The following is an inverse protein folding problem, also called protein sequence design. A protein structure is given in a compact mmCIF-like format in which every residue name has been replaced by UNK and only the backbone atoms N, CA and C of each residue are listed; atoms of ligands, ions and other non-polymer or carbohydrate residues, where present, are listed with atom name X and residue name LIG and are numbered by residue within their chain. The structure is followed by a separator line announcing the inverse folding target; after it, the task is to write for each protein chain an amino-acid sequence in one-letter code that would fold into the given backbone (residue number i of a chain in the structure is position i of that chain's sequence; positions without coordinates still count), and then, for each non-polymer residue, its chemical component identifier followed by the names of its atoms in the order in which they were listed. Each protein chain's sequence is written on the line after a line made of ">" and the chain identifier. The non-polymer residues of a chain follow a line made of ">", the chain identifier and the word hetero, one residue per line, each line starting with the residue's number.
data_IF_446333790595
#
_entry.id   IF_446333790595
#
_cell.length_a   1.000
_cell.length_b   1.000
_cell.length_c   1.000
_cell.angle_alpha   90.00
_cell.angle_beta   90.00
_cell.angle_gamma   90.00
#
_symmetry.space_group_name_H-M   'P 1'
#
loop_
_entity.id
_entity.type
_entity.pdbx_description
1 polymer ?
#
# COMPACT_ATOMS: atom_id res chain seq x y z
N UNK A 1 -26.07 -2.31 -33.89
CA UNK A 1 -26.22 -1.33 -33.44
C UNK A 1 -26.00 -1.21 -32.11
N UNK A 2 -25.53 -0.59 -31.11
CA UNK A 2 -25.29 -0.80 -29.55
C UNK A 2 -26.04 -1.02 -29.17
N UNK A 3 -26.81 -1.50 -27.93
CA UNK A 3 -27.81 -1.72 -27.55
C UNK A 3 -27.63 -1.28 -25.86
N UNK A 4 -28.52 -0.90 -25.02
CA UNK A 4 -28.13 -0.57 -23.68
C UNK A 4 -28.56 -1.88 -22.95
N UNK A 5 -28.01 -1.87 -21.43
CA UNK A 5 -28.20 -3.26 -21.08
C UNK A 5 -29.75 -3.43 -20.32
N UNK A 6 -30.44 -2.89 -20.66
CA UNK A 6 -31.93 -2.61 -20.28
C UNK A 6 -32.71 -3.50 -21.32
N UNK A 7 -32.30 -3.35 -22.38
CA UNK A 7 -32.97 -4.34 -23.30
C UNK A 7 -32.84 -5.47 -22.76
N UNK A 8 -31.49 -6.15 -22.75
CA UNK A 8 -31.22 -7.81 -22.06
C UNK A 8 -31.81 -7.98 -21.13
N UNK A 9 -32.32 -7.21 -19.93
CA UNK A 9 -33.40 -7.49 -18.74
C UNK A 9 -34.89 -7.98 -19.60
N UNK A 10 -35.01 -7.18 -20.36
CA UNK A 10 -36.61 -7.35 -21.28
C UNK A 10 -37.07 -9.01 -21.72
N UNK A 11 -35.33 -9.15 -22.53
CA UNK A 11 -35.48 -10.60 -22.84
C UNK A 11 -35.84 -12.03 -21.81
N UNK A 12 -35.01 -11.71 -20.50
CA UNK A 12 -35.74 -12.46 -19.63
C UNK A 12 -36.66 -11.94 -18.87
N UNK A 13 -37.30 -10.93 -18.45
CA UNK A 13 -38.45 -10.93 -18.15
C UNK A 13 -39.53 -10.95 -19.02
N UNK A 14 -39.82 -10.98 -20.09
CA UNK A 14 -40.65 -11.61 -21.34
C UNK A 14 -40.60 -13.32 -21.89
N UNK A 15 -39.60 -13.63 -20.65
CA UNK A 15 -39.03 -14.76 -21.73
C UNK A 15 -38.85 -15.01 -23.32
N UNK A 16 -38.64 -13.70 -23.77
CA UNK A 16 -38.08 -13.73 -25.28
C UNK A 16 -36.92 -14.69 -25.64
N UNK A 17 -36.24 -14.96 -25.87
CA UNK A 17 -35.22 -15.36 -26.57
C UNK A 17 -34.76 -14.54 -27.80
N UNK A 18 -33.21 -13.71 -27.03
CA UNK A 18 -32.67 -12.42 -28.49
C UNK A 18 -32.38 -13.47 -29.89
N UNK A 19 -32.38 -12.96 -31.05
CA UNK A 19 -32.11 -13.69 -32.41
C UNK A 19 -30.45 -13.61 -31.93
N UNK A 20 -29.64 -13.99 -32.85
CA UNK A 20 -28.42 -14.43 -33.59
C UNK A 20 -28.06 -12.90 -32.93
N UNK A 21 -28.64 -12.34 -34.26
CA UNK A 21 -27.99 -10.47 -34.31
C UNK A 21 -27.83 -9.80 -32.88
N UNK A 22 -29.46 -9.85 -32.57
CA UNK A 22 -29.53 -9.32 -31.65
C UNK A 22 -28.80 -9.64 -30.25
N UNK A 23 -28.10 -10.62 -30.20
CA UNK A 23 -27.20 -11.50 -28.72
C UNK A 23 -25.82 -11.30 -29.24
N UNK A 24 -25.27 -10.75 -30.82
CA UNK A 24 -23.93 -10.24 -31.02
C UNK A 24 -23.77 -8.64 -30.49
N UNK A 25 -25.16 -8.32 -31.15
CA UNK A 25 -25.41 -6.57 -30.74
C UNK A 25 -25.17 -6.28 -28.94
N UNK A 26 -25.87 -7.38 -27.93
CA UNK A 26 -25.41 -6.61 -26.83
C UNK A 26 -24.04 -7.33 -26.34
N UNK A 27 -23.20 -8.45 -26.87
CA UNK A 27 -22.23 -9.01 -26.69
C UNK A 27 -20.97 -7.80 -27.02
N UNK A 28 -21.38 -6.94 -28.35
CA UNK A 28 -20.55 -5.89 -28.41
C UNK A 28 -20.59 -4.46 -27.37
N UNK A 29 -21.97 -4.55 -26.89
CA UNK A 29 -22.20 -3.78 -26.16
C UNK A 29 -21.04 -3.69 -24.61
N UNK A 30 -20.87 -4.71 -24.46
CA UNK A 30 -20.19 -5.38 -23.21
C UNK A 30 -18.28 -5.50 -23.73
N UNK A 31 -18.11 -4.18 -24.61
CA UNK A 31 -16.53 -4.13 -24.98
C UNK A 31 -16.52 -2.81 -24.31
N UNK A 32 -16.24 -3.17 -22.69
CA UNK A 32 -15.87 -2.10 -21.34
C UNK A 32 -16.71 -1.16 -21.17
N UNK A 33 -17.50 -1.75 -20.26
CA UNK A 33 -17.23 0.12 -19.43
C UNK A 33 -16.08 1.34 -20.24
N UNK A 34 -16.00 1.33 -21.12
CA UNK A 34 -15.31 2.11 -21.71
C UNK A 34 -16.04 3.51 -21.64
N UNK A 35 -15.71 4.04 -20.11
CA UNK A 35 -16.31 5.22 -19.73
C UNK A 35 -15.03 6.43 -20.79
N UNK A 36 -14.33 6.41 -21.50
CA UNK A 36 -13.12 6.85 -22.05
C UNK A 36 -12.04 7.27 -20.86
N UNK A 37 -12.72 6.67 -19.86
CA UNK A 37 -11.69 7.42 -18.42
C UNK A 37 -10.65 6.71 -18.52
N UNK A 38 -9.45 7.35 -18.58
CA UNK A 38 -7.95 6.80 -18.72
C UNK A 38 -7.77 7.42 -17.29
N UNK A 39 -6.55 7.16 -16.58
CA UNK A 39 -5.66 7.46 -15.83
C UNK A 39 -4.54 8.54 -16.79
N UNK A 40 -4.73 10.11 -15.95
CA UNK A 40 -4.40 11.07 -16.87
C UNK A 40 -2.54 11.34 -15.85
N UNK A 41 -2.51 10.81 -14.95
CA UNK A 41 -1.56 11.12 -13.94
C UNK A 41 -1.78 10.36 -12.42
N UNK A 42 -0.20 9.90 -12.16
CA UNK A 42 -0.76 9.53 -10.20
C UNK A 42 0.02 10.29 -9.55
N UNK A 43 -0.14 10.80 -8.66
CA UNK A 43 0.08 11.82 -7.45
C UNK A 43 0.54 11.51 -6.52
N UNK A 44 1.79 11.68 -5.64
CA UNK A 44 1.61 11.33 -4.19
C UNK A 44 1.35 12.44 -3.43
N UNK A 45 0.43 12.44 -2.23
CA UNK A 45 -0.03 13.80 -1.47
C UNK A 45 1.36 13.47 -0.38
N UNK A 46 1.30 14.80 0.53
CA UNK A 46 2.05 15.04 1.46
C UNK A 46 1.93 13.94 2.65
N UNK A 47 0.99 12.67 2.91
CA UNK A 47 0.57 11.84 3.79
C UNK A 47 1.28 10.46 3.12
N UNK A 48 1.68 10.51 1.79
CA UNK A 48 2.26 9.66 0.96
C UNK A 48 1.07 8.52 0.00
N UNK A 49 -0.18 9.05 0.29
CA UNK A 49 -0.86 8.10 -0.22
C UNK A 49 -0.97 8.72 -2.13
N UNK A 50 -1.34 7.73 -2.99
CA UNK A 50 -1.21 7.91 -4.25
C UNK A 50 -2.88 8.39 -5.00
N UNK A 51 -2.71 9.20 -5.25
CA UNK A 51 -3.93 10.17 -5.66
C UNK A 51 -3.84 9.54 -7.47
N UNK A 52 -4.72 8.64 -8.03
CA UNK A 52 -5.08 8.18 -9.33
C UNK A 52 -6.02 9.62 -9.78
N UNK A 53 -5.71 10.17 -10.64
CA UNK A 53 -6.35 11.34 -11.64
C UNK A 53 -7.09 10.87 -12.58
N UNK A 54 -8.20 10.81 -13.39
CA UNK A 54 -8.72 10.25 -14.29
C UNK A 54 -8.97 11.39 -15.48
N UNK A 55 -9.46 11.05 -16.45
CA UNK A 55 -9.65 11.99 -17.78
C UNK A 55 -10.97 12.73 -17.51
N UNK A 56 -11.90 12.19 -16.49
CA UNK A 56 -13.27 12.39 -16.49
C UNK A 56 -13.59 13.68 -15.35
N UNK A 57 -11.99 13.46 -14.69
CA UNK A 57 -11.45 14.42 -13.28
C UNK A 57 -12.11 13.93 -12.08
N UNK A 58 -12.65 12.78 -11.95
CA UNK A 58 -12.42 11.92 -10.62
C UNK A 58 -11.08 11.56 -10.81
N UNK A 59 -10.95 11.71 -9.22
CA UNK A 59 -9.66 11.02 -8.30
C UNK A 59 -9.76 10.14 -7.07
N UNK A 60 -9.49 9.24 -7.85
CA UNK A 60 -9.18 7.71 -6.77
C UNK A 60 -7.75 7.69 -5.60
N UNK A 61 -8.15 7.88 -4.67
CA UNK A 61 -7.07 8.13 -3.50
C UNK A 61 -7.11 6.03 -3.10
N UNK A 62 -5.54 6.12 -3.46
CA UNK A 62 -5.21 4.67 -2.52
C UNK A 62 -4.42 5.42 -1.49
N UNK A 63 -5.01 4.83 -0.27
CA UNK A 63 -4.39 5.36 0.51
C UNK A 63 -3.37 4.65 1.24
N UNK A 64 -2.02 4.95 1.44
CA UNK A 64 -0.61 4.69 1.97
C UNK A 64 -1.52 3.60 2.98
N UNK A 65 -0.66 2.29 2.93
CA UNK A 65 -0.97 1.71 4.17
C UNK A 65 -0.65 2.86 5.49
N UNK A 66 -1.59 2.93 6.28
CA UNK A 66 -1.08 3.57 7.39
C UNK A 66 -0.31 2.74 8.68
N UNK A 67 -0.74 1.61 8.61
CA UNK A 67 0.29 0.13 9.10
C UNK A 67 1.13 -0.57 8.32
N UNK A 68 2.40 -0.98 8.82
CA UNK A 68 3.01 -1.45 7.55
C UNK A 68 2.32 -3.06 7.69
N UNK A 69 1.34 -3.47 7.20
CA UNK A 69 0.77 -4.58 7.27
C UNK A 69 0.12 -5.40 5.78
N UNK A 70 0.96 -5.84 5.50
CA UNK A 70 0.62 -6.46 3.81
C UNK A 70 -0.82 -6.70 3.70
N UNK A 71 -1.61 -6.38 3.11
CA UNK A 71 -2.98 -7.25 2.19
C UNK A 71 -3.18 -8.82 2.95
N UNK A 72 -4.44 -8.74 3.88
CA UNK A 72 -4.15 -9.64 4.94
C UNK A 72 -3.78 -10.03 6.23
N UNK A 73 -3.14 -8.85 6.52
CA UNK A 73 -2.52 -8.84 8.50
C UNK A 73 -1.43 -10.29 8.18
N UNK A 74 -0.51 -11.01 6.92
CA UNK A 74 0.01 -12.04 7.20
C UNK A 74 1.39 -11.95 7.68
N UNK A 75 2.23 -10.52 7.04
CA UNK A 75 3.41 -9.16 7.06
C UNK A 75 2.84 -8.23 7.99
N UNK A 76 3.79 -8.03 9.08
CA UNK A 76 3.95 -6.62 9.75
C UNK A 76 4.81 -6.16 9.97
N UNK A 77 5.32 -5.06 9.77
CA UNK A 77 6.44 -4.41 10.16
C UNK A 77 6.49 -3.66 10.72
N UNK A 78 7.60 -3.68 11.94
CA UNK A 78 7.67 -3.13 13.16
C UNK A 78 9.14 -1.82 13.27
N UNK A 79 8.92 -0.72 13.17
CA UNK A 79 9.81 -0.12 13.27
C UNK A 79 10.33 0.15 14.73
N UNK A 80 11.28 -0.44 15.24
CA UNK A 80 11.73 0.05 15.93
C UNK A 80 12.91 1.04 16.61
N UNK A 81 12.83 2.15 15.32
CA UNK A 81 13.73 3.41 15.60
C UNK A 81 15.24 2.91 15.19
N UNK A 82 15.94 3.76 15.66
CA UNK A 82 17.68 3.68 15.83
C UNK A 82 17.63 3.08 17.18
N UNK A 83 18.58 2.09 17.44
CA UNK A 83 18.97 1.04 17.63
C UNK A 83 20.67 1.75 17.85
N UNK A 84 20.87 2.13 19.34
CA UNK A 84 22.03 2.22 19.72
C UNK A 84 22.69 0.82 20.11
N UNK A 85 23.94 0.43 19.39
CA UNK A 85 24.27 -0.82 19.67
C UNK A 85 25.88 -0.39 20.99
N UNK A 86 25.36 -0.57 22.07
CA UNK A 86 26.99 -0.71 22.61
C UNK A 86 27.37 -1.34 22.66
N UNK A 87 28.67 -2.04 23.13
CA UNK A 87 29.89 -2.41 21.98
C UNK A 87 30.30 -3.72 21.95
N UNK A 88 29.18 -4.43 22.66
CA UNK A 88 28.86 -6.14 22.51
C UNK A 88 27.93 -6.94 21.67
N UNK A 89 27.17 -6.26 21.52
CA UNK A 89 25.76 -7.05 20.37
C UNK A 89 24.78 -6.20 20.14
N UNK A 90 24.44 -6.11 18.85
CA UNK A 90 23.52 -5.44 18.11
C UNK A 90 21.88 -6.47 18.49
N UNK A 91 22.33 -8.10 18.42
CA UNK A 91 21.24 -8.22 19.25
C UNK A 91 20.80 -7.96 20.75
N UNK A 92 21.94 -8.02 21.45
CA UNK A 92 21.32 -7.49 22.56
C UNK A 92 20.18 -6.10 22.44
N UNK A 93 20.97 -5.75 21.64
CA UNK A 93 20.31 -3.98 21.38
C UNK A 93 18.88 -4.24 20.95
N UNK A 94 18.32 -5.41 19.83
CA UNK A 94 17.65 -5.33 19.46
C UNK A 94 16.75 -6.34 20.13
N UNK A 95 16.76 -6.98 21.27
CA UNK A 95 16.19 -7.67 21.91
C UNK A 95 15.37 -6.72 23.11
N UNK A 96 16.58 -5.54 23.54
CA UNK A 96 15.93 -4.87 24.52
C UNK A 96 15.04 -3.58 23.54
N UNK A 97 15.20 -3.16 22.27
CA UNK A 97 14.26 -2.98 21.40
C UNK A 97 12.80 -2.97 21.43
N UNK A 98 12.62 -4.62 20.87
CA UNK A 98 11.10 -4.99 20.76
C UNK A 98 10.32 -5.41 22.32
N UNK A 99 11.32 -5.69 23.41
CA UNK A 99 11.12 -5.54 24.82
C UNK A 99 10.29 -4.48 25.38
N UNK A 100 10.55 -3.13 24.75
CA UNK A 100 9.96 -1.90 25.37
C UNK A 100 8.99 -1.35 24.60
N UNK A 101 8.24 -2.53 23.19
CA UNK A 101 7.54 -2.20 22.94
C UNK A 101 5.84 -1.75 23.60
N UNK A 102 5.50 -0.74 23.72
CA UNK A 102 4.22 -0.44 24.36
C UNK A 102 2.90 -0.35 23.19
N UNK A 103 1.84 -0.98 23.29
CA UNK A 103 1.85 -2.02 23.49
C UNK A 103 2.85 -3.45 23.30
N UNK A 104 2.90 -3.93 24.59
CA UNK A 104 3.73 -5.93 24.00
C UNK A 104 3.71 -5.90 22.61
N UNK A 105 4.11 -6.69 21.66
CA UNK A 105 4.23 -7.44 20.32
C UNK A 105 3.31 -8.71 20.91
N UNK A 106 2.40 -8.98 19.97
CA UNK A 106 1.83 -10.19 19.99
C UNK A 106 1.97 -10.88 18.53
N UNK A 107 2.37 -11.89 18.25
CA UNK A 107 1.88 -12.47 16.88
C UNK A 107 1.36 -13.69 16.63
N UNK A 108 0.29 -13.40 15.67
CA UNK A 108 0.00 -15.12 15.38
C UNK A 108 0.93 -16.16 14.66
N UNK A 109 0.20 -17.44 14.51
CA UNK A 109 1.03 -18.25 14.10
C UNK A 109 1.33 -18.47 12.38
N UNK A 110 0.22 -17.97 12.24
CA UNK A 110 0.76 -16.94 11.06
C UNK A 110 1.16 -15.64 10.13
N UNK A 111 1.38 -15.14 10.99
CA UNK A 111 2.04 -13.57 10.95
C UNK A 111 3.38 -13.59 10.75
N UNK A 112 3.92 -13.43 9.74
CA UNK A 112 5.64 -13.13 9.90
C UNK A 112 5.92 -11.34 10.11
N UNK A 113 7.00 -11.19 10.68
CA UNK A 113 7.15 -9.91 11.47
C UNK A 113 8.56 -9.74 10.90
N UNK A 114 8.17 -8.30 10.41
CA UNK A 114 9.97 -7.35 9.52
C UNK A 114 10.24 -6.57 10.98
N UNK A 115 11.23 -6.63 11.23
CA UNK A 115 11.96 -5.25 12.49
C UNK A 115 12.63 -4.55 11.31
N UNK A 116 12.28 -2.98 11.07
CA UNK A 116 13.19 -1.93 10.55
C UNK A 116 13.95 -1.45 11.37
N UNK A 117 14.74 -1.16 11.75
CA UNK A 117 15.91 -0.28 12.50
C UNK A 117 16.77 0.18 11.68
N UNK A 118 17.37 1.61 12.45
CA UNK A 118 19.17 2.00 12.02
C UNK A 118 20.10 1.65 12.79
N UNK A 119 20.66 1.30 12.81
CA UNK A 119 21.88 0.83 13.39
C UNK A 119 23.44 2.01 13.52
N UNK A 120 23.01 2.47 15.08
CA UNK A 120 24.14 3.63 15.64
C UNK A 120 25.35 2.90 16.42
N UNK A 121 26.28 3.00 16.12
CA UNK A 121 27.52 2.34 16.78
C UNK A 121 27.87 3.53 17.46
N UNK A 122 28.43 3.86 19.06
CA UNK A 122 29.40 3.97 20.20
C UNK A 122 30.50 4.65 19.18
N UNK A 123 31.14 5.60 18.58
CA UNK A 123 32.42 5.97 18.20
C UNK A 123 32.84 6.34 16.86
N UNK A 124 31.53 6.47 16.14
CA UNK A 124 31.51 7.17 14.69
C UNK A 124 31.24 8.34 15.25
N UNK A 125 32.07 9.35 15.39
CA UNK A 125 31.69 10.79 15.48
C UNK A 125 31.76 10.99 14.29
N UNK A 126 30.57 12.13 14.21
CA UNK A 126 30.94 13.08 13.14
C UNK A 126 31.79 14.37 13.23
N UNK A 127 32.93 13.54 12.85
CA UNK A 127 34.29 14.43 12.99
C UNK A 127 33.90 16.22 12.35
N UNK A 128 33.34 16.75 12.84
CA UNK A 128 33.50 18.09 12.86
C UNK A 128 33.87 18.82 14.37
N UNK A 129 34.85 19.26 14.85
CA UNK A 129 35.09 20.41 16.06
C UNK A 129 35.27 19.96 17.15
N UNK A 130 36.65 20.10 17.25
CA UNK A 130 37.69 20.58 17.94
C UNK A 130 38.98 20.33 17.50
N UNK A 131 39.63 21.62 17.53
CA UNK A 131 41.31 21.85 17.50
C UNK A 131 42.04 21.21 18.63
N UNK A 132 42.88 20.98 18.50
CA UNK A 132 43.75 20.77 19.85
C UNK A 132 43.85 21.83 20.68
N UNK A 133 43.67 21.71 21.95
CA UNK A 133 43.71 22.93 22.97
C UNK A 133 45.27 22.34 23.75
N UNK A 134 46.15 23.46 23.24
CA UNK A 134 47.20 23.81 23.84
C UNK A 134 47.51 24.63 24.99
N UNK A 135 47.58 24.65 26.12
CA UNK A 135 48.21 25.08 27.24
C UNK A 135 48.64 24.29 28.50
#
# INVERSE_FOLDING_TARGET
>A
MKQPKEILKTYFETGDKPTEQQFCDLIDSYHHLDSGTIVTSVVSDAQGNQNLNFSDGTVVTITKPTDHISQNNKIRIVDLGTITAAELSIEASLVNAVNRLNPPLVVADDENIIFEFDVRRFGEGDGEGDGPIFT
#
